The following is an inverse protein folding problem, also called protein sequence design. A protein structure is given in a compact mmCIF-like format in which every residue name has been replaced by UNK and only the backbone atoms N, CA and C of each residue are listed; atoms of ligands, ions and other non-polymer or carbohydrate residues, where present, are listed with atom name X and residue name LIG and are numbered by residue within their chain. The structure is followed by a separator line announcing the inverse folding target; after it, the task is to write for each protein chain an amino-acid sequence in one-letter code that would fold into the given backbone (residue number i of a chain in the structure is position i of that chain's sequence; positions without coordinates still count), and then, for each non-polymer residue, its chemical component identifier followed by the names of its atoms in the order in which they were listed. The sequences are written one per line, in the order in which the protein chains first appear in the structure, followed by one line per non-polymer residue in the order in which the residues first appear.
data_IF_051880124670
#
_entry.id   IF_051880124670
#
_cell.length_a   1.000
_cell.length_b   1.000
_cell.length_c   1.000
_cell.angle_alpha   90.00
_cell.angle_beta   90.00
_cell.angle_gamma   90.00
#
_symmetry.space_group_name_H-M   'P 1'
#
loop_
_entity.id
_entity.type
_entity.pdbx_description
1 polymer ?
#
# COMPACT_ATOMS: atom_id res chain seq x y z
N UNK A 1 -7.24 -8.88 4.39
CA UNK A 1 -6.49 -8.22 3.50
C UNK A 1 -7.04 -6.57 3.78
N UNK A 2 -7.92 -6.35 4.10
CA UNK A 2 -8.62 -4.63 4.18
C UNK A 2 -7.92 -3.82 5.36
N UNK A 3 -7.41 -4.63 6.87
CA UNK A 3 -6.80 -4.26 7.52
C UNK A 3 -5.41 -3.87 7.28
N UNK A 4 -4.48 -5.17 6.47
CA UNK A 4 -3.46 -4.59 6.30
C UNK A 4 -3.18 -3.78 5.45
N UNK A 5 -3.98 -3.72 4.41
CA UNK A 5 -3.77 -2.52 3.25
C UNK A 5 -3.95 -1.24 3.91
N UNK A 6 -5.03 -0.86 4.86
CA UNK A 6 -5.27 0.46 5.57
C UNK A 6 -4.10 0.69 6.64
N UNK A 7 -3.52 -0.26 7.34
CA UNK A 7 -2.72 0.15 8.51
C UNK A 7 -1.12 0.27 7.65
N UNK A 8 -0.89 -0.37 6.47
CA UNK A 8 0.33 -0.19 5.78
C UNK A 8 0.50 1.18 5.30
N UNK A 9 -0.98 1.73 4.60
CA UNK A 9 -1.11 2.92 3.79
C UNK A 9 -1.30 3.67 4.87
N UNK A 10 -1.65 3.68 6.02
CA UNK A 10 -1.45 4.83 7.12
C UNK A 10 -0.21 5.00 7.44
N UNK A 11 0.60 4.11 7.58
CA UNK A 11 1.95 4.14 7.82
C UNK A 11 3.01 4.76 6.93
N UNK A 12 2.58 4.40 5.56
CA UNK A 12 3.11 5.29 4.56
C UNK A 12 2.79 6.69 4.65
N UNK A 13 1.77 7.36 4.71
CA UNK A 13 0.92 8.41 5.02
C UNK A 13 1.99 8.98 6.13
N UNK A 14 2.26 8.46 6.95
CA UNK A 14 2.67 9.08 8.07
C UNK A 14 4.31 9.27 7.88
N UNK A 15 4.63 8.52 7.20
CA UNK A 15 6.13 8.39 7.11
C UNK A 15 6.71 9.94 6.01
N UNK A 16 5.51 9.45 5.12
CA UNK A 16 5.47 10.73 3.82
C UNK A 16 5.08 11.94 4.42
N UNK A 17 4.52 12.44 5.47
CA UNK A 17 3.92 13.33 5.86
C UNK A 17 5.29 14.45 6.76
N UNK A 18 6.22 13.30 7.58
CA UNK A 18 6.93 13.67 8.09
C UNK A 18 8.24 14.44 7.74
N UNK A 19 8.47 13.23 5.84
CA UNK A 19 9.40 13.72 5.03
C UNK A 19 8.78 14.89 4.17
N UNK A 20 7.82 15.30 3.82
CA UNK A 20 7.32 16.78 3.49
C UNK A 20 7.41 17.74 4.66
N UNK A 21 7.34 17.53 5.97
CA UNK A 21 7.22 18.97 7.00
C UNK A 21 9.35 19.30 6.58
N UNK A 22 10.12 18.08 6.56
CA UNK A 22 11.44 18.28 6.67
C UNK A 22 12.00 18.51 5.51
N UNK A 23 10.85 18.25 4.03
CA UNK A 23 11.22 19.03 3.09
C UNK A 23 10.63 20.43 3.46
N UNK A 24 9.64 20.67 3.33
CA UNK A 24 9.28 22.23 4.13
C UNK A 24 10.09 23.06 4.65
N UNK A 25 10.66 22.28 5.95
CA UNK A 25 11.95 22.93 6.68
C UNK A 25 12.85 23.87 5.74
N UNK A 26 13.51 22.34 4.69
CA UNK A 26 14.35 23.22 3.85
C UNK A 26 14.11 24.12 2.79
N UNK A 27 12.79 24.44 2.21
CA UNK A 27 12.37 25.44 1.39
C UNK A 27 12.49 26.70 2.42
N UNK A 28 12.56 26.48 3.65
CA UNK A 28 12.69 28.40 4.66
C UNK A 28 13.86 28.37 5.31
N UNK A 29 15.01 27.25 4.47
CA UNK A 29 16.00 27.79 4.98
C UNK A 29 16.84 28.28 4.11
N UNK A 30 17.35 29.85 4.42
CA UNK A 30 18.23 30.69 3.81
C UNK A 30 19.79 30.25 3.16
N UNK A 31 20.21 30.47 2.08
CA UNK A 31 21.47 29.81 1.73
C UNK A 31 22.52 30.36 2.56
N UNK A 32 22.54 31.53 2.95
CA UNK A 32 23.58 32.62 4.03
C UNK A 32 23.16 31.36 5.73
N UNK A 33 22.14 31.04 5.69
CA UNK A 33 22.30 30.07 6.86
C UNK A 33 23.43 29.20 6.80
N UNK A 34 23.12 28.18 5.74
CA UNK A 34 24.33 27.18 5.70
C UNK A 34 25.42 27.90 5.33
N UNK A 35 25.89 28.94 5.02
CA UNK A 35 27.09 29.42 4.27
C UNK A 35 28.10 30.07 5.54
N UNK A 36 26.73 30.53 6.65
CA UNK A 36 27.67 30.90 7.93
C UNK A 36 27.98 29.48 9.12
N UNK A 37 27.22 28.40 8.71
CA UNK A 37 27.91 26.99 9.10
C UNK A 37 29.40 26.77 8.57
N UNK A 38 29.15 26.91 7.70
CA UNK A 38 30.51 26.53 6.76
C UNK A 38 31.63 27.72 7.02
N UNK A 39 31.71 28.94 7.81
CA UNK A 39 32.68 29.59 8.43
C UNK A 39 33.17 29.18 9.40
N UNK A 40 32.69 28.24 10.73
CA UNK A 40 33.15 28.04 11.62
C UNK A 40 34.36 27.76 11.88
N UNK A 41 35.35 28.20 12.17
CA UNK A 41 36.95 27.52 12.60
C UNK A 41 37.06 26.49 13.59
N UNK A 42 35.90 26.77 14.41
CA UNK A 42 35.71 25.45 15.71
C UNK A 42 34.16 25.48 16.06
N UNK A 43 33.27 24.70 15.16
CA UNK A 43 32.14 24.51 15.43
C UNK A 43 31.87 24.14 16.87
N UNK A 44 30.86 24.00 17.33
CA UNK A 44 30.01 23.03 18.65
C UNK A 44 29.64 21.93 18.12
N UNK A 45 29.69 21.09 19.24
CA UNK A 45 30.05 19.81 18.89
C UNK A 45 28.23 19.28 18.57
N UNK A 46 27.20 19.94 18.78
CA UNK A 46 25.89 19.72 18.33
C UNK A 46 26.01 19.98 16.54
N UNK A 47 26.68 20.91 16.13
CA UNK A 47 27.06 21.29 14.85
C UNK A 47 27.71 20.15 14.19
N UNK A 48 28.92 20.14 14.23
CA UNK A 48 29.43 18.54 13.90
C UNK A 48 29.09 17.57 13.87
N UNK A 49 28.35 17.12 15.03
CA UNK A 49 27.20 15.91 14.26
C UNK A 49 26.25 16.04 13.94
N UNK A 50 25.69 17.07 13.34
CA UNK A 50 24.39 16.72 12.06
C UNK A 50 25.62 16.72 10.91
N UNK A 51 26.60 17.84 10.58
CA UNK A 51 27.08 17.94 9.31
C UNK A 51 27.74 16.02 9.43
N UNK A 52 28.21 15.50 10.70
CA UNK A 52 28.29 14.25 10.23
C UNK A 52 27.69 13.32 9.56
N UNK A 53 26.47 13.23 10.11
CA UNK A 53 25.12 12.80 9.67
C UNK A 53 25.13 13.10 8.25
N UNK A 54 24.84 14.35 8.04
CA UNK A 54 24.96 14.56 6.37
C UNK A 54 25.84 14.22 5.77
N UNK A 55 27.22 13.89 5.65
CA UNK A 55 28.04 13.65 4.93
C UNK A 55 28.42 12.11 4.69
N UNK A 56 27.86 11.30 6.06
CA UNK A 56 27.13 10.00 6.17
C UNK A 56 26.32 9.93 4.82
N UNK A 57 24.79 10.56 5.47
CA UNK A 57 23.62 10.35 3.71
C UNK A 57 24.19 10.87 2.52
N UNK A 58 25.19 11.74 2.40
CA UNK A 58 25.61 11.46 0.88
C UNK A 58 26.90 11.06 0.76
N UNK A 59 27.57 9.97 1.63
CA UNK A 59 28.46 8.73 1.11
C UNK A 59 29.67 9.86 1.19
N UNK A 60 29.95 10.70 1.78
CA UNK A 60 31.23 11.75 1.77
C UNK A 60 32.13 10.70 2.86
N UNK A 61 33.38 10.66 2.55
CA UNK A 61 34.42 9.75 3.15
C UNK A 61 35.18 10.68 4.49
N UNK A 62 34.95 10.43 5.57
CA UNK A 62 36.09 11.60 6.32
C UNK A 62 37.15 11.21 6.03
N UNK A 63 37.95 12.43 6.75
CA UNK A 63 39.27 12.57 6.72
C UNK A 63 39.71 12.27 8.10
N UNK A 64 41.17 11.22 7.86
CA UNK A 64 41.70 11.32 9.24
C UNK A 64 42.73 12.42 9.93
N UNK A 65 42.31 12.45 10.88
CA UNK A 65 43.14 13.44 11.42
C UNK A 65 43.50 13.02 12.96
N UNK A 66 45.13 13.27 13.73
CA UNK A 66 45.49 12.92 14.72
C UNK A 66 46.81 12.29 14.59
N UNK A 67 47.83 11.95 15.49
CA UNK A 67 48.85 11.60 15.69
C UNK A 67 49.23 9.99 15.42
N UNK A 68 50.44 9.87 14.24
CA UNK A 68 50.68 8.42 14.23
C UNK A 68 50.26 7.70 15.14
N UNK A 69 49.22 6.53 15.07
CA UNK A 69 48.82 5.63 15.50
C UNK A 69 47.22 5.92 16.52
N UNK A 70 47.07 7.50 16.41
CA UNK A 70 45.57 7.70 16.87
C UNK A 70 44.62 8.63 15.93
N UNK A 71 44.71 7.82 14.63
CA UNK A 71 44.05 8.32 13.97
C UNK A 71 42.46 8.36 14.01
N UNK A 72 41.64 9.80 13.85
CA UNK A 72 39.98 9.64 13.98
C UNK A 72 39.35 9.74 12.79
N UNK A 73 38.39 9.48 12.87
CA UNK A 73 37.60 10.21 11.68
C UNK A 73 36.92 11.18 11.77
N UNK A 74 37.14 12.40 10.95
CA UNK A 74 36.64 13.42 11.38
C UNK A 74 35.83 14.27 9.67
N UNK A 75 35.09 14.72 10.25
CA UNK A 75 33.91 14.43 9.02
C UNK A 75 33.95 16.36 8.73
N UNK A 76 34.54 17.00 9.77
CA UNK A 76 34.55 18.57 9.73
C UNK A 76 34.90 19.03 8.13
N UNK A 77 36.00 18.88 7.89
CA UNK A 77 36.36 19.45 7.02
C UNK A 77 35.89 18.96 5.44
N UNK A 78 35.40 17.56 4.78
CA UNK A 78 34.58 17.35 4.34
C UNK A 78 33.08 17.55 3.71
N UNK A 79 32.48 18.41 5.46
CA UNK A 79 30.82 18.51 5.44
C UNK A 79 31.26 19.96 4.77
N UNK A 80 32.51 21.02 5.47
CA UNK A 80 32.59 22.32 5.48
C UNK A 80 32.31 22.41 4.08
N UNK A 81 33.56 21.28 2.94
CA UNK A 81 33.39 21.52 1.65
C UNK A 81 32.22 21.46 1.04
N UNK A 82 31.49 20.68 1.68
CA UNK A 82 29.89 20.65 1.03
C UNK A 82 29.30 21.59 0.92
N UNK A 83 29.18 22.18 2.55
CA UNK A 83 28.40 23.22 2.86
C UNK A 83 28.61 24.34 2.19
N UNK A 84 30.09 24.67 1.62
CA UNK A 84 30.70 25.71 0.93
C UNK A 84 30.12 25.92 -0.22
N UNK A 85 29.52 25.03 -1.20
CA UNK A 85 28.22 25.21 -1.57
C UNK A 85 26.89 24.95 -1.41
N UNK A 86 25.99 26.27 -0.65
CA UNK A 86 25.02 25.80 0.12
C UNK A 86 24.06 26.20 -1.04
N UNK A 87 23.71 26.23 -2.42
CA UNK A 87 22.75 25.72 -3.35
C UNK A 87 22.72 24.19 -3.53
N UNK A 88 24.16 23.96 -4.20
CA UNK A 88 24.48 22.67 -4.54
C UNK A 88 24.30 21.47 -3.52
N UNK A 89 24.45 21.62 -1.35
CA UNK A 89 23.64 20.86 -0.77
C UNK A 89 22.76 20.87 -0.63
N UNK A 90 21.49 22.30 -0.95
CA UNK A 90 20.10 22.16 -0.59
C UNK A 90 19.75 21.16 -2.10
N UNK A 91 20.06 21.23 -3.09
CA UNK A 91 19.64 20.95 -4.28
C UNK A 91 20.06 19.05 -4.54
N UNK A 92 21.19 18.95 -3.58
CA UNK A 92 21.09 17.52 -3.14
C UNK A 92 20.02 17.17 -1.96
N UNK A 93 19.83 17.62 -1.48
CA UNK A 93 18.75 16.87 -0.32
C UNK A 93 17.20 17.01 -0.91
N UNK A 94 17.27 17.82 -1.77
CA UNK A 94 15.91 17.89 -3.04
C UNK A 94 15.80 16.97 -3.52
N UNK A 95 17.20 16.63 -4.26
CA UNK A 95 16.56 15.66 -5.29
C UNK A 95 16.95 14.07 -4.84
N UNK A 96 17.51 13.89 -3.25
CA UNK A 96 17.93 12.40 -2.65
C UNK A 96 17.01 11.50 -2.85
N UNK A 97 17.77 10.36 -3.55
CA UNK A 97 16.98 9.32 -3.83
C UNK A 97 16.65 8.59 -2.36
N UNK A 98 15.09 8.67 -2.05
CA UNK A 98 14.97 7.78 -0.79
C UNK A 98 14.72 7.06 -0.68
N UNK A 99 14.21 6.36 -1.78
CA UNK A 99 13.51 5.14 -2.16
C UNK A 99 14.74 4.25 -2.33
N UNK A 100 16.01 4.29 -2.35
CA UNK A 100 17.26 3.69 -2.96
C UNK A 100 18.57 3.91 -1.71
N UNK A 101 18.35 3.89 -0.46
CA UNK A 101 19.21 4.35 0.73
C UNK A 101 20.14 3.43 1.09
N UNK A 102 21.39 2.82 0.68
CA UNK A 102 22.24 1.82 0.85
C UNK A 102 21.71 1.45 2.34
N UNK A 103 22.01 0.41 2.38
CA UNK A 103 22.09 -0.61 3.76
C UNK A 103 22.90 0.17 4.68
N UNK A 104 24.35 0.19 3.84
CA UNK A 104 25.66 0.62 4.69
C UNK A 104 25.12 2.30 5.18
N UNK A 105 24.21 3.07 4.46
CA UNK A 105 24.21 4.53 4.93
C UNK A 105 23.29 4.72 6.46
N UNK A 106 22.62 3.44 5.96
CA UNK A 106 21.00 3.57 7.10
C UNK A 106 21.47 3.17 8.46
N UNK A 107 22.62 1.79 8.55
CA UNK A 107 23.04 1.37 9.05
C UNK A 107 23.97 2.06 10.26
N UNK A 108 25.01 3.16 9.40
CA UNK A 108 25.54 4.37 10.02
C UNK A 108 24.66 5.84 10.69
N UNK A 109 23.72 5.66 10.00
CA UNK A 109 22.43 6.85 10.29
C UNK A 109 22.28 6.71 11.38
N UNK A 110 21.37 4.99 11.66
CA UNK A 110 20.69 4.62 12.91
C UNK A 110 21.90 4.89 14.57
N UNK A 111 23.28 5.33 14.11
CA UNK A 111 23.84 5.46 15.30
C UNK A 111 23.86 7.07 15.67
N UNK A 112 23.34 7.93 14.65
CA UNK A 112 22.66 9.16 14.87
C UNK A 112 21.68 9.32 15.46
N UNK A 113 20.84 8.36 15.07
CA UNK A 113 18.90 8.41 15.53
C UNK A 113 19.38 8.38 17.18
N UNK A 114 19.95 7.07 17.35
CA UNK A 114 20.08 6.71 18.62
C UNK A 114 20.84 7.45 19.81
N UNK A 115 21.55 8.34 19.39
CA UNK A 115 22.20 9.69 19.92
C UNK A 115 21.15 10.30 20.21
N UNK A 116 20.97 10.59 21.79
CA UNK A 116 20.39 11.86 22.46
C UNK A 116 20.14 12.84 21.93
N UNK A 117 21.81 13.68 21.46
CA UNK A 117 21.76 14.74 21.46
C UNK A 117 21.73 15.12 19.91
N UNK A 118 21.38 14.28 19.02
CA UNK A 118 20.85 14.46 17.54
C UNK A 118 19.22 14.52 17.71
N UNK A 119 18.76 15.79 18.39
CA UNK A 119 17.47 15.92 18.33
C UNK A 119 17.33 17.37 17.97
N UNK A 120 16.05 17.50 17.03
CA UNK A 120 15.69 18.96 16.06
C UNK A 120 15.77 20.18 17.65
N UNK A 121 15.39 19.86 18.36
CA UNK A 121 14.88 20.72 19.86
C UNK A 121 16.48 20.89 20.34
N UNK A 122 16.94 20.28 20.68
CA UNK A 122 18.81 20.60 21.08
C UNK A 122 19.53 21.52 20.10
N UNK A 123 19.06 20.80 18.99
CA UNK A 123 20.41 21.89 17.65
C UNK A 123 19.52 22.78 17.28
N UNK A 124 18.15 23.35 17.49
CA UNK A 124 17.64 24.74 17.12
C UNK A 124 18.52 25.68 18.03
N UNK A 125 19.13 25.48 19.57
CA UNK A 125 19.23 26.51 20.18
C UNK A 125 20.59 27.02 19.68
N UNK A 126 21.39 26.05 18.54
CA UNK A 126 22.79 26.30 18.18
C UNK A 126 22.70 26.89 16.86
N UNK A 127 21.55 26.07 15.61
CA UNK A 127 21.90 26.02 14.57
C UNK A 127 20.60 26.04 13.72
N UNK A 128 19.70 27.26 13.00
CA UNK A 128 18.29 26.89 12.24
C UNK A 128 18.97 25.76 11.05
N UNK A 129 20.06 25.96 10.29
CA UNK A 129 20.35 25.45 9.31
C UNK A 129 20.49 23.86 9.46
N UNK A 130 21.65 23.77 10.76
CA UNK A 130 21.45 22.44 11.27
C UNK A 130 20.49 21.53 11.58
N UNK A 131 19.39 22.91 12.54
CA UNK A 131 17.88 21.59 12.70
C UNK A 131 17.61 21.53 11.81
N UNK A 132 17.31 22.08 10.35
CA UNK A 132 16.39 21.79 9.52
C UNK A 132 17.27 20.11 8.91
N UNK A 133 18.88 20.27 8.60
CA UNK A 133 19.22 18.88 8.06
C UNK A 133 19.17 18.29 9.02
N UNK A 134 18.66 18.16 10.16
CA UNK A 134 18.50 17.26 11.41
C UNK A 134 17.43 16.24 11.55
N UNK A 135 15.74 17.09 11.24
CA UNK A 135 14.91 16.67 10.68
C UNK A 135 14.80 16.17 9.36
N UNK A 136 15.82 16.35 8.82
CA UNK A 136 15.53 15.78 7.54
C UNK A 136 16.08 14.21 7.14
N UNK A 137 17.60 14.55 7.73
CA UNK A 137 17.84 13.18 7.80
C UNK A 137 17.18 12.11 8.85
N UNK A 138 16.24 12.69 9.97
CA UNK A 138 15.96 11.76 10.76
C UNK A 138 14.28 11.33 10.21
N UNK A 139 14.28 12.34 8.93
CA UNK A 139 12.70 11.66 8.31
C UNK A 139 12.99 11.07 7.39
N UNK A 140 14.36 10.72 6.73
CA UNK A 140 14.48 10.22 5.67
C UNK A 140 15.02 8.42 6.06
N UNK A 141 15.56 8.05 7.85
CA UNK A 141 15.58 7.41 8.15
C UNK A 141 14.45 6.99 8.39
N UNK A 142 13.08 7.13 9.02
CA UNK A 142 11.85 7.22 9.50
C UNK A 142 11.00 6.45 7.73
N UNK A 143 11.61 7.28 6.96
CA UNK A 143 11.07 6.98 5.30
C UNK A 143 11.52 5.85 5.19
N UNK A 144 12.54 5.43 5.49
CA UNK A 144 13.41 4.41 4.88
C UNK A 144 12.60 3.03 5.34
N UNK A 145 12.89 2.96 6.55
CA UNK A 145 12.03 1.75 7.46
C UNK A 145 10.61 1.37 7.24
N UNK A 146 10.03 2.46 7.28
CA UNK A 146 8.26 2.53 6.30
C UNK A 146 7.97 1.59 5.22
N UNK A 147 8.94 2.22 4.71
CA UNK A 147 8.85 1.99 3.03
C UNK A 147 9.72 0.20 3.01
N UNK A 148 10.21 -0.10 3.48
CA UNK A 148 11.11 -1.76 3.34
C UNK A 148 9.49 -2.57 4.42
N UNK A 149 8.84 -1.78 5.61
CA UNK A 149 7.92 -3.01 5.71
C UNK A 149 6.50 -2.73 5.01
N UNK A 150 6.47 -1.34 4.27
CA UNK A 150 4.95 -1.50 3.50
C UNK A 150 5.41 -2.25 2.16
N UNK A 151 6.37 -2.17 1.44
CA UNK A 151 6.38 -2.77 -0.23
C UNK A 151 6.36 -3.70 0.14
N UNK A 152 6.58 -4.94 0.38
CA UNK A 152 6.15 -6.20 0.45
C UNK A 152 4.70 -6.68 0.87
N UNK A 153 4.37 -5.64 1.81
CA UNK A 153 2.96 -5.94 2.12
C UNK A 153 2.07 -5.52 0.56
N UNK A 154 2.21 -4.07 0.41
CA UNK A 154 1.80 -3.90 -1.11
C UNK A 154 1.48 -5.15 -2.12
N UNK A 155 3.24 -5.56 -2.48
CA UNK A 155 3.50 -6.70 -3.70
C UNK A 155 2.05 -7.58 -3.08
N UNK A 156 2.37 -8.13 -1.59
CA UNK A 156 1.89 -9.36 -1.77
C UNK A 156 -0.10 -8.89 -1.53
N UNK A 157 -0.19 -7.83 -1.26
CA UNK A 157 -1.68 -7.42 -1.27
C UNK A 157 -2.47 -7.66 -3.10
N UNK A 158 -1.21 -6.93 -3.50
CA UNK A 158 -1.27 -6.43 -4.74
C UNK A 158 -1.80 -8.10 -5.70
N UNK A 159 -0.92 -9.44 -5.51
CA UNK A 159 -1.26 -11.06 -5.47
C UNK A 159 -2.43 -10.92 -5.61
N UNK A 160 -2.59 -11.18 -3.97
CA UNK A 160 -3.79 -11.56 -3.57
C UNK A 160 -5.23 -10.47 -4.44
N UNK A 161 -4.91 -9.42 -4.61
CA UNK A 161 -6.08 -8.78 -5.27
C UNK A 161 -6.43 -9.41 -6.90
N UNK A 162 -5.38 -10.01 -7.36
CA UNK A 162 -5.70 -10.36 -8.78
C UNK A 162 -6.12 -11.94 -8.89
N UNK A 163 -5.00 -12.78 -7.47
CA UNK A 163 -6.30 -13.54 -7.47
C UNK A 163 -7.67 -14.09 -7.34
N UNK A 164 -8.12 -12.58 -6.45
CA UNK A 164 -9.93 -12.76 -6.01
C UNK A 164 -10.61 -12.26 -6.98
N UNK A 165 -9.92 -11.75 -7.81
CA UNK A 165 -10.58 -11.22 -9.43
C UNK A 165 -10.40 -12.29 -10.25
N UNK A 166 -9.68 -13.32 -10.21
CA UNK A 166 -10.08 -14.66 -11.20
C UNK A 166 -10.76 -15.59 -10.81
N UNK A 167 -10.85 -15.53 -9.45
CA UNK A 167 -12.14 -16.07 -8.54
C UNK A 167 -13.43 -15.78 -8.33
N UNK A 168 -13.80 -14.20 -8.35
CA UNK A 168 -14.81 -13.38 -8.57
C UNK A 168 -15.29 -13.99 -10.18
N UNK A 169 -15.08 -14.10 -10.97
CA UNK A 169 -14.97 -14.35 -12.54
C UNK A 169 -14.92 -15.57 -12.87
N UNK A 170 -14.60 -16.78 -11.87
CA UNK A 170 -15.11 -18.05 -12.19
C UNK A 170 -16.51 -17.93 -11.24
N UNK A 171 -16.86 -17.61 -10.23
CA UNK A 171 -17.92 -17.17 -9.59
C UNK A 171 -19.11 -16.64 -10.14
N UNK A 172 -18.94 -15.80 -11.26
CA UNK A 172 -19.80 -15.19 -11.98
C UNK A 172 -20.03 -16.29 -13.36
N UNK A 173 -19.41 -16.69 -13.69
CA UNK A 173 -19.41 -17.66 -14.65
C UNK A 173 -20.32 -18.75 -14.21
N UNK A 174 -19.93 -19.58 -13.10
CA UNK A 174 -20.60 -20.78 -12.26
C UNK A 174 -22.76 -20.18 -11.70
N UNK A 175 -22.37 -18.90 -11.38
CA UNK A 175 -23.82 -18.67 -11.14
C UNK A 175 -24.42 -17.75 -12.08
N UNK A 176 -24.06 -17.95 -13.82
CA UNK A 176 -24.44 -17.85 -14.80
C UNK A 176 -25.06 -19.37 -14.81
N UNK A 177 -23.99 -20.03 -14.99
CA UNK A 177 -24.70 -21.79 -15.39
C UNK A 177 -25.29 -21.97 -14.84
N UNK A 178 -25.37 -21.95 -13.59
CA UNK A 178 -26.31 -22.23 -13.05
C UNK A 178 -28.06 -21.52 -13.13
N UNK A 179 -27.81 -19.93 -12.73
CA UNK A 179 -29.18 -19.81 -13.73
C UNK A 179 -29.68 -20.69 -14.88
N UNK A 180 -28.92 -20.26 -15.84
CA UNK A 180 -29.74 -21.30 -16.87
C UNK A 180 -30.13 -22.57 -16.78
N UNK A 181 -29.20 -23.69 -16.06
CA UNK A 181 -29.86 -25.10 -15.37
C UNK A 181 -30.96 -24.78 -14.98
N UNK A 182 -31.15 -24.11 -13.91
CA UNK A 182 -32.55 -23.36 -12.98
C UNK A 182 -33.73 -22.87 -14.05
N UNK A 183 -33.71 -22.06 -15.02
CA UNK A 183 -34.54 -21.98 -15.89
C UNK A 183 -34.62 -22.74 -16.53
N UNK A 184 -34.18 -23.55 -17.39
CA UNK A 184 -34.12 -24.64 -18.01
C UNK A 184 -34.94 -25.59 -17.09
N UNK A 185 -34.43 -26.13 -16.24
CA UNK A 185 -35.25 -27.04 -14.95
C UNK A 185 -37.02 -26.22 -14.80
N UNK A 186 -37.19 -25.25 -14.27
CA UNK A 186 -38.49 -24.62 -14.12
C UNK A 186 -39.12 -24.75 -15.63
N UNK A 187 -38.89 -24.22 -16.77
CA UNK A 187 -39.38 -24.46 -17.97
C UNK A 187 -40.19 -25.98 -18.29
N UNK A 188 -38.92 -26.75 -17.63
CA UNK A 188 -39.37 -28.35 -17.92
C UNK A 188 -40.43 -29.19 -16.88
N UNK A 189 -40.21 -28.39 -15.52
CA UNK A 189 -41.69 -28.62 -14.80
C UNK A 189 -42.83 -28.29 -15.02
N UNK A 190 -42.65 -27.18 -15.41
CA UNK A 190 -43.90 -26.29 -15.85
C UNK A 190 -44.35 -27.16 -17.41
N UNK A 191 -43.72 -27.36 -18.55
CA UNK A 191 -44.28 -28.44 -19.11
C UNK A 191 -44.85 -29.69 -18.70
N UNK A 192 -44.18 -30.49 -17.85
CA UNK A 192 -44.50 -31.45 -17.04
C UNK A 192 -46.20 -31.83 -16.16
N UNK A 193 -46.34 -30.52 -15.73
CA UNK A 193 -47.58 -29.83 -15.00
C UNK A 193 -48.55 -29.82 -15.85
N UNK A 194 -48.60 -28.75 -17.46
CA UNK A 194 -48.81 -28.67 -18.19
C UNK A 194 -49.44 -30.25 -18.94
N UNK A 195 -48.74 -30.97 -19.06
CA UNK A 195 -48.69 -32.60 -19.44
C UNK A 195 -49.58 -33.62 -18.64
N UNK A 196 -49.34 -33.45 -16.87
CA UNK A 196 -50.61 -34.14 -16.35
C UNK A 196 -51.72 -33.99 -16.09
N UNK A 197 -52.04 -31.98 -16.41
CA UNK A 197 -53.00 -31.54 -16.48
C UNK A 197 -53.52 -31.80 -17.75
N UNK A 198 -53.59 -32.06 -18.81
CA UNK A 198 -54.12 -32.57 -20.43
C UNK A 198 -54.19 -34.13 -20.06
N UNK A 199 -53.50 -34.84 -19.54
CA UNK A 199 -53.63 -36.03 -19.12
C UNK A 199 -54.70 -36.76 -18.39
N UNK A 200 -54.82 -35.49 -17.30
CA UNK A 200 -55.97 -35.75 -16.46
C UNK A 200 -57.46 -35.15 -16.94
N UNK A 201 -57.35 -34.09 -17.90
CA UNK A 201 -58.76 -33.67 -18.88
C UNK A 201 -58.69 -34.68 -20.07
N UNK A 202 -58.34 -35.71 -20.32
CA UNK A 202 -58.53 -36.27 -21.45
C UNK A 202 -59.32 -37.72 -20.49
N UNK A 203 -58.60 -38.18 -19.66
CA UNK A 203 -59.13 -39.67 -18.41
C UNK A 203 -60.49 -38.93 -18.25
N UNK A 204 -60.59 -37.83 -17.96
CA UNK A 204 -61.98 -37.10 -17.23
C UNK A 204 -63.21 -37.84 -18.90
N UNK A 205 -62.63 -37.01 -20.07
CA UNK A 205 -63.78 -37.16 -21.18
C UNK A 205 -63.67 -38.39 -21.64
N UNK A 206 -62.65 -39.33 -21.34
CA UNK A 206 -62.72 -40.73 -21.84
C UNK A 206 -63.80 -41.39 -20.61
N UNK A 207 -63.87 -41.31 -19.38
CA UNK A 207 -64.84 -41.63 -18.50
C UNK A 207 -66.12 -41.39 -18.83
N UNK A 208 -66.03 -39.53 -19.41
CA UNK A 208 -68.12 -39.00 -19.54
C UNK A 208 -67.87 -39.79 -21.15
N UNK A 209 -67.01 -39.87 -21.83
CA UNK A 209 -67.38 -40.58 -22.85
C UNK A 209 -68.01 -42.77 -22.91
N UNK A 210 -67.54 -42.86 -21.65
CA UNK A 210 -67.71 -44.32 -21.75
C UNK A 210 -68.92 -44.44 -21.06
N UNK A 211 -69.90 -43.54 -19.77
CA UNK A 211 -70.88 -43.06 -19.16
C UNK A 211 -71.78 -42.66 -20.27
N UNK A 212 -71.51 -42.54 -21.32
CA UNK A 212 -72.45 -42.25 -22.12
C UNK A 212 -72.75 -42.96 -23.49
N UNK A 213 -71.69 -44.14 -23.39
CA UNK A 213 -71.93 -45.15 -24.55
C UNK A 213 -73.00 -46.21 -23.14
N UNK A 214 -72.14 -46.62 -22.14
CA UNK A 214 -73.52 -47.42 -21.04
C UNK A 214 -74.86 -46.71 -21.05
N UNK A 215 -74.91 -45.40 -21.19
CA UNK A 215 -76.66 -44.71 -21.41
C UNK A 215 -76.89 -45.28 -22.26
N UNK A 216 -76.60 -45.88 -23.75
CA UNK A 216 -77.07 -45.47 -25.09
C UNK A 216 -77.18 -47.13 -25.19
N UNK A 217 -75.94 -47.87 -24.42
CA UNK A 217 -76.62 -49.13 -24.78
C UNK A 217 -77.66 -49.25 -23.80
N UNK A 218 -77.65 -49.10 -22.69
CA UNK A 218 -78.83 -49.15 -21.85
C UNK A 218 -80.39 -48.63 -22.43
N UNK A 219 -80.77 -47.46 -23.53
CA UNK A 219 -81.80 -47.46 -24.12
C UNK A 219 -81.70 -48.13 -25.25
N UNK A 220 -80.94 -48.41 -25.85
CA UNK A 220 -80.76 -49.53 -27.15
C UNK A 220 -81.41 -50.82 -26.14
N UNK A 221 -81.02 -51.25 -25.26
CA UNK A 221 -81.52 -52.72 -24.85
C UNK A 221 -83.08 -52.63 -24.28
N UNK A 222 -83.31 -51.13 -23.57
CA UNK A 222 -84.91 -51.30 -23.41
C UNK A 222 -85.55 -51.10 -24.18
N UNK A 223 -85.41 -50.30 -25.78
CA UNK A 223 -86.38 -50.09 -26.64
C UNK A 223 -86.46 -51.78 -27.35
N UNK A 224 -85.31 -52.88 -27.48
CA UNK A 224 -85.27 -53.46 -27.96
C UNK A 224 -86.11 -55.22 -27.71
N UNK A 225 -86.87 -54.82 -26.34
CA UNK A 225 -87.56 -56.11 -25.28
C UNK A 225 -88.35 -55.76 -25.61
N UNK A 226 -89.57 -55.64 -26.63
CA UNK A 226 -90.96 -55.17 -26.65
C UNK A 226 -91.58 -56.31 -27.73
#
# INVERSE_FOLDING_TARGET
CKEIKDSAEAGLAEALTALDAAVACLKNLKLSDISEVAKYSNPPLLVKLVIEALCVMFNIAPTKVGEAGKKVDDYWQPGKKLLGDARGTLDKMFEYDKDNISDRVIKKIQQFIDNPDFQPVKIQSVSSACTAMCQWTRAMHTYHYVALDVEPKRVALAAAMEELKVVEEKVSKLQAQLKEVTDRLDALNADFDAAIKKKQELAKKAEDCNVKLDRADRLLGGLGGG
#
